data_IF_541040499953
#
_entry.id   IF_541040499953
#
_cell.length_a   1.000
_cell.length_b   1.000
_cell.length_c   1.000
_cell.angle_alpha   90.00
_cell.angle_beta   90.00
_cell.angle_gamma   90.00
#
_symmetry.space_group_name_H-M   'P 1'
#
loop_
_entity.id
_entity.type
_entity.pdbx_description
1 polymer ?
#
# COMPACT_ATOMS: atom_id res chain seq x y z
N UNK A 1 6.07 -5.03 7.79
CA UNK A 1 5.62 -4.00 7.66
C UNK A 1 5.09 -3.51 6.34
N UNK A 2 4.13 -5.00 5.95
CA UNK A 2 3.25 -4.58 4.46
C UNK A 2 2.29 -3.33 4.69
N UNK A 3 1.88 -2.86 5.93
CA UNK A 3 0.91 -1.65 6.07
C UNK A 3 1.40 -0.59 4.79
N UNK A 4 3.06 -0.53 5.00
CA UNK A 4 3.74 0.99 4.25
C UNK A 4 4.00 0.18 3.16
N UNK A 5 4.29 -0.48 2.63
CA UNK A 5 4.40 -1.52 1.26
C UNK A 5 2.68 -1.01 0.71
N UNK A 6 1.80 -1.46 1.04
CA UNK A 6 0.47 -1.29 0.20
C UNK A 6 0.42 0.64 0.06
N UNK A 7 0.05 1.25 1.59
CA UNK A 7 0.16 2.69 1.17
C UNK A 7 1.17 3.05 -0.11
N UNK A 8 2.27 2.61 0.06
CA UNK A 8 3.09 3.38 -0.90
C UNK A 8 3.24 3.06 -2.11
N UNK A 9 2.55 1.63 -2.37
CA UNK A 9 2.15 1.01 -3.94
C UNK A 9 0.96 1.66 -4.16
N UNK A 10 0.53 2.09 -3.44
CA UNK A 10 -1.10 3.02 -3.93
C UNK A 10 -0.86 4.27 -4.03
N UNK A 11 0.36 5.03 -3.38
CA UNK A 11 0.53 6.74 -3.74
C UNK A 11 1.47 6.39 -5.17
N UNK A 12 2.24 5.75 -5.25
CA UNK A 12 2.87 5.64 -6.85
C UNK A 12 1.88 5.48 -7.75
N UNK A 13 0.87 4.50 -7.72
CA UNK A 13 -0.33 4.24 -8.68
C UNK A 13 -0.97 5.43 -8.62
N UNK A 14 -1.33 5.94 -8.27
CA UNK A 14 -2.35 7.62 -7.49
C UNK A 14 -1.39 8.30 -8.34
N UNK A 15 -0.21 8.49 -8.02
CA UNK A 15 0.90 9.40 -8.97
C UNK A 15 1.14 9.55 -10.09
N UNK A 16 1.10 8.47 -10.89
CA UNK A 16 1.17 8.15 -12.26
C UNK A 16 -0.22 8.28 -12.43
N UNK A 17 -1.33 7.84 -12.04
CA UNK A 17 -2.47 8.26 -12.59
C UNK A 17 -3.12 9.92 -12.74
N UNK A 18 -2.52 10.24 -12.15
CA UNK A 18 -2.45 12.22 -11.70
C UNK A 18 -1.95 12.36 -12.89
N UNK A 19 -1.13 11.46 -13.83
CA UNK A 19 -0.54 12.48 -14.78
C UNK A 19 1.14 12.77 -14.53
N UNK A 20 1.79 12.13 -13.44
CA UNK A 20 3.16 12.23 -13.09
C UNK A 20 3.89 11.30 -13.82
N UNK A 21 5.33 11.12 -13.31
CA UNK A 21 6.12 10.07 -13.92
C UNK A 21 5.62 9.00 -13.09
N UNK A 22 5.98 7.86 -13.32
CA UNK A 22 6.10 6.54 -12.32
C UNK A 22 7.23 6.34 -11.26
N UNK A 23 6.87 6.72 -9.85
CA UNK A 23 8.00 7.13 -8.96
C UNK A 23 8.00 6.19 -7.83
N UNK A 24 8.95 5.64 -7.60
CA UNK A 24 9.43 4.32 -6.77
C UNK A 24 9.41 5.32 -5.25
N UNK A 25 8.18 5.38 -4.13
CA UNK A 25 8.38 5.86 -2.96
C UNK A 25 8.74 5.13 -1.76
N UNK A 26 9.07 5.75 -1.19
CA UNK A 26 9.68 5.10 0.88
C UNK A 26 8.87 4.44 1.74
N UNK A 27 9.12 3.57 1.46
CA UNK A 27 8.32 2.61 2.83
C UNK A 27 8.93 2.86 4.24
N UNK A 28 10.07 3.08 3.89
CA UNK A 28 11.19 3.25 5.13
C UNK A 28 10.74 4.95 5.49
N UNK A 29 10.58 5.53 4.92
CA UNK A 29 9.98 6.69 5.73
C UNK A 29 8.43 6.65 6.60
N UNK A 30 7.85 5.43 6.38
CA UNK A 30 6.79 4.91 7.07
C UNK A 30 7.39 4.42 8.05
N UNK A 31 7.80 3.33 7.74
CA UNK A 31 8.33 2.43 8.87
C UNK A 31 9.57 2.57 9.71
N UNK A 32 10.38 4.29 9.82
CA UNK A 32 10.58 4.79 10.40
C UNK A 32 10.48 6.44 11.15
N UNK A 33 9.61 6.71 10.53
CA UNK A 33 9.38 8.22 10.73
C UNK A 33 7.38 8.08 11.02
N UNK A 34 6.80 7.26 11.07
CA UNK A 34 5.48 7.43 11.28
C UNK A 34 5.56 6.96 12.96
N UNK A 35 5.12 7.69 13.73
CA UNK A 35 4.65 7.50 15.13
C UNK A 35 3.07 7.35 15.15
N UNK A 36 2.33 7.07 14.48
CA UNK A 36 0.70 6.40 14.34
C UNK A 36 0.89 5.06 14.31
N UNK A 37 1.75 4.47 13.43
CA UNK A 37 2.27 3.02 13.64
C UNK A 37 3.19 2.41 14.05
N UNK A 38 3.50 1.15 13.98
CA UNK A 38 4.56 0.18 14.62
C UNK A 38 5.78 -0.31 13.70
N UNK A 39 6.41 0.50 13.40
CA UNK A 39 7.13 0.03 12.15
C UNK A 39 7.04 -1.70 11.76
N UNK A 40 8.02 -2.05 11.95
CA UNK A 40 8.27 -3.93 11.31
C UNK A 40 6.89 -4.33 12.43
N UNK A 41 6.45 -4.12 13.49
CA UNK A 41 5.21 -4.73 14.46
C UNK A 41 4.07 -4.39 13.62
N UNK A 42 3.57 -3.84 12.69
CA UNK A 42 2.34 -3.85 11.93
C UNK A 42 1.86 -1.97 12.41
N UNK A 43 1.09 -2.02 11.26
CA UNK A 43 -0.12 -0.57 11.11
C UNK A 43 -0.69 -0.50 10.15
N UNK A 44 -1.51 0.28 9.77
CA UNK A 44 -2.80 0.50 9.23
C UNK A 44 -2.26 1.68 8.23
N UNK A 45 -2.83 1.35 6.92
CA UNK A 45 -2.48 2.10 5.35
C UNK A 45 -3.37 3.60 5.92
N UNK A 46 -4.64 3.54 6.11
CA UNK A 46 -5.56 4.95 7.20
C UNK A 46 -4.63 5.88 7.37
N UNK A 47 -3.88 4.68 8.71
CA UNK A 47 -2.99 5.73 10.01
C UNK A 47 -1.88 6.51 9.13
N UNK A 48 -0.74 5.76 8.21
CA UNK A 48 0.04 5.90 7.28
C UNK A 48 -0.36 7.53 6.25
N UNK A 49 -1.18 7.13 5.77
CA UNK A 49 -1.96 8.39 5.02
C UNK A 49 -2.30 9.64 5.73
N UNK A 50 -2.89 9.61 7.03
CA UNK A 50 -3.35 10.50 7.86
C UNK A 50 -1.96 11.03 8.38
N UNK A 51 -0.99 10.58 8.70
CA UNK A 51 0.13 10.93 8.63
C UNK A 51 0.28 11.70 8.06
N UNK A 52 0.98 11.35 6.79
CA UNK A 52 1.77 11.52 5.91
C UNK A 52 1.07 13.12 5.90
N UNK A 53 -0.52 12.97 5.65
CA UNK A 53 -1.12 14.72 5.41
C UNK A 53 -0.42 15.63 6.55
N UNK A 54 -1.12 15.27 7.93
CA UNK A 54 -0.98 15.59 9.11
C UNK A 54 0.19 15.76 9.94
N UNK A 55 1.47 14.97 9.52
CA UNK A 55 2.53 15.05 10.39
C UNK A 55 3.62 15.41 9.26
N UNK A 56 3.73 14.90 7.83
CA UNK A 56 4.79 15.25 6.98
C UNK A 56 4.08 15.84 5.48
N UNK A 57 3.23 16.86 5.95
CA UNK A 57 2.61 17.99 4.80
C UNK A 57 1.96 17.51 3.41
N UNK A 58 1.69 16.20 3.68
CA UNK A 58 1.47 15.90 2.18
C UNK A 58 2.54 15.03 1.45
N UNK A 59 4.18 15.00 2.25
CA UNK A 59 4.95 14.78 1.62
C UNK A 59 5.72 13.63 1.50
N UNK A 60 5.74 12.56 0.07
CA UNK A 60 6.00 11.35 0.39
C UNK A 60 7.62 11.45 -0.21
N UNK A 61 8.34 11.03 0.28
CA UNK A 61 10.03 10.55 -0.25
C UNK A 61 9.97 9.59 -1.40
N UNK A 62 11.16 9.51 -2.26
CA UNK A 62 11.69 8.61 -3.42
C UNK A 62 12.28 7.42 -2.30
N UNK A 63 11.97 6.58 -3.11
CA UNK A 63 12.75 4.99 -2.34
C UNK A 63 14.31 5.52 -2.64
N UNK A 64 14.81 5.98 -3.58
CA UNK A 64 15.78 6.21 -3.98
C UNK A 64 16.82 7.28 -2.94
N UNK A 65 16.17 8.10 -2.61
CA UNK A 65 16.43 8.71 -1.43
C UNK A 65 16.15 8.16 -0.38
N UNK A 66 15.66 7.69 -0.04
CA UNK A 66 15.47 6.96 1.34
C UNK A 66 15.14 5.47 1.36
N UNK A 67 15.99 4.64 0.75
CA UNK A 67 15.67 3.26 0.81
C UNK A 67 15.49 2.39 1.94
N UNK A 68 14.62 1.41 1.67
CA UNK A 68 14.53 0.41 2.33
C UNK A 68 15.20 -0.19 3.18
N UNK A 69 15.27 -0.17 4.30
CA UNK A 69 16.72 -0.83 5.17
C UNK A 69 16.11 -1.96 6.44
N UNK A 70 14.72 -1.98 6.48
CA UNK A 70 13.79 -2.45 7.45
C UNK A 70 14.03 -4.30 7.07
N UNK A 71 14.52 -4.95 5.79
CA UNK A 71 14.36 -6.02 6.19
C UNK A 71 14.44 -7.32 6.67
N UNK A 72 15.97 -6.67 7.17
CA UNK A 72 16.11 -7.56 8.51
C UNK A 72 15.59 -7.56 9.79
N UNK A 73 14.60 -6.57 9.89
CA UNK A 73 13.26 -6.36 11.06
C UNK A 73 13.65 -5.21 11.93
N UNK A 74 15.02 -4.43 11.61
CA UNK A 74 15.21 -3.42 12.26
C UNK A 74 15.02 -2.23 12.01
N UNK A 75 14.60 -1.25 12.89
CA UNK A 75 13.88 0.36 12.40
C UNK A 75 14.94 1.01 13.40
N UNK A 76 15.72 1.64 11.95
CA UNK A 76 16.32 2.75 12.24
C UNK A 76 15.59 4.09 12.15
N UNK A 77 16.58 4.71 13.03
CA UNK A 77 15.67 6.17 13.52
C UNK A 77 15.21 6.72 12.27
N UNK A 78 14.12 7.68 12.31
CA UNK A 78 13.74 8.51 11.61
C UNK A 78 14.68 9.34 10.93
N UNK A 79 15.00 9.74 10.08
CA UNK A 79 15.74 10.62 9.06
C UNK A 79 15.13 11.26 7.58
N UNK A 80 14.65 12.70 8.03
CA UNK A 80 13.93 13.46 7.20
C UNK A 80 15.52 14.15 6.13
N UNK A 81 16.17 14.25 6.96
CA UNK A 81 17.20 15.21 6.23
C UNK A 81 18.21 15.20 4.95
N UNK A 82 17.80 16.00 3.96
CA UNK A 82 18.07 15.29 2.78
C UNK A 82 17.50 14.66 1.78
N UNK A 83 16.25 14.17 2.03
CA UNK A 83 14.68 13.55 1.58
C UNK A 83 14.36 14.21 -0.07
N UNK A 84 14.13 13.52 -0.64
CA UNK A 84 14.02 14.27 -2.26
C UNK A 84 12.08 13.50 -1.98
N UNK A 85 11.36 14.85 -2.32
CA UNK A 85 9.89 14.36 -2.46
C UNK A 85 9.82 14.02 -3.75
N UNK A 86 9.30 13.17 -3.33
CA UNK A 86 8.92 12.35 -5.24
C UNK A 86 6.80 12.09 -5.20
N UNK A 87 6.33 12.20 -4.90
CA UNK A 87 5.05 12.33 -4.61
C UNK A 87 3.68 13.25 -3.88
N UNK A 88 3.29 13.86 -3.94
CA UNK A 88 2.45 14.34 -2.75
C UNK A 88 0.91 13.84 -2.81
N UNK A 89 0.52 14.04 -1.42
CA UNK A 89 -1.24 14.02 -1.47
C UNK A 89 -1.82 14.65 -0.04
N UNK A 90 -2.82 14.99 -0.87
CA UNK A 90 -3.13 15.91 -0.08
C UNK A 90 -4.86 15.36 1.02
N UNK A 91 -5.11 13.87 0.85
CA UNK A 91 -5.96 13.38 1.73
C UNK A 91 -6.06 11.87 1.41
N UNK A 92 -7.15 11.01 1.85
CA UNK A 92 -7.41 9.47 1.82
C UNK A 92 -8.88 9.51 2.04
N UNK A 93 -9.56 8.56 1.59
CA UNK A 93 -10.94 8.24 1.60
C UNK A 93 -10.95 6.55 1.94
N UNK A 94 -12.01 6.04 2.66
CA UNK A 94 -12.51 4.45 2.61
C UNK A 94 -13.27 4.21 1.50
N UNK A 95 -13.06 3.16 0.62
CA UNK A 95 -14.27 2.70 -0.57
C UNK A 95 -15.60 1.83 0.42
N UNK A 96 -16.45 1.97 -0.11
CA UNK A 96 -17.53 1.00 0.59
C UNK A 96 -17.10 -0.44 0.65
N UNK A 97 -17.94 -1.44 1.67
CA UNK A 97 -17.01 -2.66 1.35
C UNK A 97 -18.01 -3.59 0.46
N UNK A 98 -18.04 -3.22 -0.40
CA UNK A 98 -18.69 -4.03 -1.72
C UNK A 98 -17.70 -3.81 -3.06
N UNK A 99 -17.16 -5.26 -3.28
CA UNK A 99 -16.45 -5.33 -4.76
C UNK A 99 -16.67 -4.88 -5.86
N UNK A 100 -18.12 -4.83 -6.38
CA UNK A 100 -18.14 -3.97 -7.35
C UNK A 100 -17.71 -2.51 -7.71
N UNK A 101 -18.62 -1.95 -6.53
CA UNK A 101 -17.90 -0.45 -6.09
C UNK A 101 -16.60 -0.36 -6.10
N UNK A 102 -15.66 -0.99 -5.28
CA UNK A 102 -14.09 -1.39 -5.22
C UNK A 102 -14.02 -1.36 -6.85
N UNK A 103 -14.48 -1.85 -7.48
CA UNK A 103 -13.91 -2.37 -8.93
C UNK A 103 -14.20 -1.69 -10.13
N UNK A 104 -15.29 -0.72 -10.23
CA UNK A 104 -15.55 0.44 -10.80
C UNK A 104 -14.74 1.75 -10.43
N UNK A 105 -14.42 1.99 -8.80
CA UNK A 105 -13.16 2.58 -8.39
C UNK A 105 -11.84 2.16 -9.07
N UNK A 106 -11.13 0.91 -9.23
CA UNK A 106 -10.08 0.86 -9.21
C UNK A 106 -9.54 1.11 -11.15
N UNK A 107 -11.14 0.94 -11.84
CA UNK A 107 -10.63 0.90 -12.97
C UNK A 107 -10.28 2.51 -13.83
N UNK A 108 -10.91 3.35 -12.81
CA UNK A 108 -11.20 4.52 -12.98
C UNK A 108 -10.05 5.32 -12.60
N UNK A 109 -9.76 4.66 -11.32
CA UNK A 109 -8.70 5.68 -10.53
C UNK A 109 -7.54 5.15 -10.09
N UNK A 110 -7.59 3.79 -10.56
CA UNK A 110 -6.13 2.78 -10.73
C UNK A 110 -6.17 1.99 -9.08
N UNK A 111 -4.81 1.75 -8.67
CA UNK A 111 -4.92 0.74 -7.41
C UNK A 111 -5.02 1.09 -6.45
N UNK A 112 -5.57 0.29 -5.69
CA UNK A 112 -5.92 0.39 -4.26
C UNK A 112 -5.54 -0.21 -2.91
N UNK A 113 -5.37 0.56 -2.35
CA UNK A 113 -4.83 -0.22 -1.01
C UNK A 113 -5.32 -1.01 0.05
N UNK A 114 -5.46 -2.42 0.03
CA UNK A 114 -6.69 -3.08 0.82
C UNK A 114 -5.82 -4.11 2.12
N UNK A 115 -6.80 -4.47 3.13
CA UNK A 115 -6.27 -5.33 3.63
C UNK A 115 -6.92 -7.02 3.77
N UNK A 116 -6.19 -7.97 3.84
CA UNK A 116 -6.54 -9.55 3.62
C UNK A 116 -6.21 -9.78 4.66
N UNK A 117 -7.14 -11.49 4.63
CA UNK A 117 -6.32 -12.54 5.23
C UNK A 117 -5.46 -13.14 4.90
N UNK A 118 -4.12 -13.41 5.21
CA UNK A 118 -2.98 -13.53 4.49
C UNK A 118 -2.44 -15.20 4.50
N UNK A 119 -3.63 -15.77 5.71
CA UNK A 119 -3.23 -16.92 5.83
C UNK A 119 -2.86 -18.10 5.14
N UNK A 120 -3.65 -18.46 3.60
CA UNK A 120 -3.82 -18.97 2.93
C UNK A 120 -2.49 -18.67 1.58
N UNK A 121 -1.71 -17.57 1.75
CA UNK A 121 -0.73 -17.19 0.88
C UNK A 121 0.47 -17.96 1.21
N UNK A 122 0.80 -18.88 2.50
CA UNK A 122 1.78 -19.37 2.59
C UNK A 122 2.00 -20.16 1.55
N UNK A 123 0.88 -21.04 1.19
CA UNK A 123 0.71 -21.84 0.31
C UNK A 123 0.70 -22.08 -1.29
N UNK A 124 0.21 -21.04 -1.49
CA UNK A 124 0.18 -19.85 -2.95
C UNK A 124 1.16 -20.27 -4.06
N UNK A 125 1.72 -21.13 -5.10
CA UNK A 125 2.46 -20.77 -5.95
C UNK A 125 1.31 -20.43 -7.53
N UNK A 126 0.38 -20.19 -7.57
CA UNK A 126 0.03 -20.00 -9.04
C UNK A 126 -1.53 -20.07 -9.20
N UNK A 127 -2.00 -19.67 -10.09
CA UNK A 127 -3.64 -19.82 -10.16
C UNK A 127 -4.88 -18.91 -9.59
N UNK A 128 -5.42 -19.23 -9.62
CA UNK A 128 -6.63 -18.33 -8.53
C UNK A 128 -7.25 -19.09 -7.85
N UNK A 129 -6.70 -18.69 -6.18
CA UNK A 129 -7.12 -19.08 -5.12
C UNK A 129 -8.85 -18.81 -4.90
N UNK A 130 -9.22 -20.01 -4.61
CA UNK A 130 -10.73 -20.01 -4.21
C UNK A 130 -11.41 -20.45 -2.82
N UNK A 131 -10.49 -20.87 -1.98
CA UNK A 131 -10.60 -21.15 -0.90
C UNK A 131 -9.55 -20.80 0.15
N UNK A 132 -9.78 -19.28 0.02
CA UNK A 132 -8.95 -18.42 0.94
C UNK A 132 -9.35 -18.63 2.42
N UNK A 133 -9.00 -18.74 3.29
CA UNK A 133 -9.29 -18.22 5.06
C UNK A 133 -9.40 -17.17 5.12
N UNK A 134 -10.50 -16.48 5.33
CA UNK A 134 -11.03 -15.44 5.20
C UNK A 134 -11.49 -14.99 6.27
N UNK A 135 -11.29 -15.03 7.83
CA UNK A 135 -11.48 -14.55 9.46
C UNK A 135 -11.12 -13.39 9.57
N UNK A 136 -9.82 -13.28 9.73
CA UNK A 136 -8.77 -11.81 9.98
C UNK A 136 -7.81 -11.37 9.37
N UNK A 137 -8.19 -9.87 9.27
CA UNK A 137 -7.18 -8.67 8.37
C UNK A 137 -6.04 -9.47 9.17
N UNK A 138 -5.01 -9.59 8.47
CA UNK A 138 -3.36 -9.67 9.09
C UNK A 138 -2.45 -9.01 8.16
N UNK A 139 -3.00 -8.53 6.97
CA UNK A 139 -1.38 -8.12 6.01
C UNK A 139 -2.54 -7.11 4.74
N UNK A 140 -1.49 -6.34 4.91
CA UNK A 140 -1.66 -5.20 3.72
C UNK A 140 -1.20 -5.45 2.54
N UNK A 141 -1.98 -5.12 1.65
CA UNK A 141 -1.50 -5.46 0.01
C UNK A 141 -2.16 -4.68 -0.97
N UNK A 142 -1.90 -4.47 -2.24
CA UNK A 142 -2.32 -3.35 -3.08
C UNK A 142 -3.04 -4.20 -4.23
N UNK A 143 -4.32 -3.80 -4.31
CA UNK A 143 -5.10 -4.11 -5.52
C UNK A 143 -4.68 -3.28 -6.86
N UNK A 144 -4.61 -4.27 -7.91
CA UNK A 144 -4.26 -3.85 -9.27
C UNK A 144 -4.84 -3.67 -10.61
N UNK A 145 -5.80 -4.38 -10.34
CA UNK A 145 -6.32 -5.11 -11.53
C UNK A 145 -7.81 -6.15 -11.03
N UNK A 146 -8.54 -6.85 -11.97
CA UNK A 146 -9.48 -7.14 -12.16
C UNK A 146 -9.66 -8.50 -13.53
N UNK A 147 -10.25 -9.49 -13.62
CA UNK A 147 -10.71 -10.03 -14.54
C UNK A 147 -12.74 -10.68 -14.41
N UNK A 148 -13.43 -10.31 -14.72
CA UNK A 148 -14.30 -10.67 -14.86
C UNK A 148 -14.98 -11.61 -16.10
N UNK A 149 -13.86 -11.12 -16.78
CA UNK A 149 -14.36 -12.39 -17.89
C UNK A 149 -14.02 -13.72 -17.71
N UNK A 150 -13.07 -14.01 -16.74
CA UNK A 150 -12.29 -15.53 -16.26
C UNK A 150 -13.30 -16.11 -15.76
N UNK A 151 -13.56 -17.64 -15.48
CA UNK A 151 -14.07 -18.96 -14.98
C UNK A 151 -12.99 -19.33 -13.91
N UNK A 152 -13.05 -19.38 -13.18
CA UNK A 152 -13.85 -18.11 -11.71
C UNK A 152 -13.19 -17.17 -11.69
N UNK A 153 -13.58 -15.65 -11.93
CA UNK A 153 -13.41 -14.21 -11.82
C UNK A 153 -12.42 -13.94 -10.67
N UNK A 154 -11.11 -12.90 -11.08
CA UNK A 154 -10.41 -12.79 -10.03
C UNK A 154 -9.59 -11.63 -10.10
N UNK A 155 -9.19 -11.42 -8.49
CA UNK A 155 -8.40 -10.06 -8.39
C UNK A 155 -7.49 -10.07 -8.56
N UNK A 156 -6.52 -9.11 -9.02
CA UNK A 156 -4.92 -9.06 -9.13
C UNK A 156 -4.09 -8.33 -8.33
N UNK A 157 -3.69 -9.11 -7.25
CA UNK A 157 -3.05 -8.48 -5.99
C UNK A 157 -1.44 -8.07 -6.09
N UNK A 158 -0.67 -7.36 -6.01
CA UNK A 158 0.68 -6.78 -5.84
C UNK A 158 0.77 -6.98 -4.49
N UNK A 159 1.84 -8.00 -4.07
CA UNK A 159 2.04 -8.54 -2.74
C UNK A 159 3.88 -7.98 -2.79
#
# INVERSE_FOLDING_TARGET
SCWAFSATGNMEGQWKVAGHELTSLSEQMLVSCDTMDYGCRGGLMDKAFKWIVSSNKGNVFTEQSYPYVSGGGNVPACNKSGKVVGAKISGHFDLPKDEDAIAKWLAQNGPVAIAVDATSFQSYTGGVLTSCISQQLDHGVLLVGYDDTSKPPYWIIKN
#
